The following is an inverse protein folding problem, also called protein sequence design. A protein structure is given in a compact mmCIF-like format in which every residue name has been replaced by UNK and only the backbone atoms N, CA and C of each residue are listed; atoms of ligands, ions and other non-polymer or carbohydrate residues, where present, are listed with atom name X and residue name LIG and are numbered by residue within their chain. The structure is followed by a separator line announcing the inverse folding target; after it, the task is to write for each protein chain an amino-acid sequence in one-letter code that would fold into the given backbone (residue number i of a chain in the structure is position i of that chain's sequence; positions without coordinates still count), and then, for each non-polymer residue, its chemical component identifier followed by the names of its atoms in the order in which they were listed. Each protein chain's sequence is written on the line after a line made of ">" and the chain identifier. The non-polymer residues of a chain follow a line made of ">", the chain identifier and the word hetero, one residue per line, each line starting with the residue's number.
data_IF_341068483834
#
_entry.id   IF_341068483834
#
_cell.length_a   1.000
_cell.length_b   1.000
_cell.length_c   1.000
_cell.angle_alpha   90.00
_cell.angle_beta   90.00
_cell.angle_gamma   90.00
#
_symmetry.space_group_name_H-M   'P 1'
#
loop_
_entity.id
_entity.type
_entity.pdbx_description
1 polymer ?
#
# COMPACT_ATOMS: atom_id res chain seq x y z
N UNK A 1 -18.96 15.06 -14.53
CA UNK A 1 -19.20 13.52 -13.70
C UNK A 1 -18.10 13.09 -13.53
N UNK A 2 -17.19 13.26 -12.33
CA UNK A 2 -15.96 12.81 -12.58
C UNK A 2 -15.98 11.38 -11.68
N UNK A 3 -15.48 10.41 -12.69
CA UNK A 3 -15.40 9.12 -12.08
C UNK A 3 -15.03 8.94 -11.18
N UNK A 4 -15.83 9.22 -10.28
CA UNK A 4 -14.93 8.85 -8.32
C UNK A 4 -14.87 7.37 -8.48
N UNK A 5 -13.13 7.15 -8.87
CA UNK A 5 -12.64 6.54 -8.92
C UNK A 5 -12.16 5.21 -7.47
N UNK A 6 -12.85 4.59 -7.16
CA UNK A 6 -12.71 3.90 -6.12
C UNK A 6 -11.16 3.73 -5.79
N UNK A 7 -10.68 4.43 -4.83
CA UNK A 7 -9.28 4.42 -4.92
C UNK A 7 -8.92 3.22 -3.82
N UNK A 8 -8.06 2.03 -4.00
CA UNK A 8 -8.07 1.02 -3.36
C UNK A 8 -6.33 0.76 -2.48
N UNK A 9 -6.44 0.34 -1.59
CA UNK A 9 -5.14 0.47 -0.57
C UNK A 9 -4.93 -0.94 0.22
N UNK A 10 -3.84 -1.49 0.21
CA UNK A 10 -3.49 -2.30 1.48
C UNK A 10 -2.84 -1.86 2.85
N UNK A 11 -2.90 -2.75 3.93
CA UNK A 11 -1.70 -2.72 4.85
C UNK A 11 -1.63 -4.38 4.92
N UNK A 12 -0.22 -4.26 5.00
CA UNK A 12 0.78 -5.78 5.32
C UNK A 12 1.23 -5.27 7.03
N UNK A 13 0.72 -6.36 7.69
CA UNK A 13 0.85 -6.43 8.79
C UNK A 13 1.77 -7.74 9.19
N UNK A 14 3.27 -7.34 9.61
CA UNK A 14 4.55 -8.78 9.46
C UNK A 14 4.47 -8.71 11.39
N UNK A 15 4.29 -9.63 11.45
CA UNK A 15 4.28 -10.29 12.98
C UNK A 15 5.48 -10.70 13.22
N UNK A 16 5.92 -11.11 14.20
CA UNK A 16 7.22 -11.31 15.37
C UNK A 16 7.11 -12.60 14.99
N UNK A 17 6.31 -13.57 15.30
CA UNK A 17 6.25 -15.24 15.01
C UNK A 17 5.07 -15.69 14.17
N UNK A 18 5.46 -16.21 13.80
CA UNK A 18 4.29 -17.74 12.73
C UNK A 18 2.99 -17.57 13.79
N UNK A 19 2.26 -17.74 13.26
CA UNK A 19 0.88 -17.54 13.66
C UNK A 19 0.18 -19.23 12.66
N UNK A 20 -0.45 -19.82 13.14
CA UNK A 20 -0.81 -20.93 12.32
C UNK A 20 -2.02 -20.77 11.87
N UNK A 21 -2.14 -20.37 10.16
CA UNK A 21 -3.08 -19.67 9.26
C UNK A 21 -4.74 -20.34 9.85
N UNK A 22 -4.65 -21.50 10.91
CA UNK A 22 -5.75 -22.39 10.91
C UNK A 22 -6.52 -21.53 12.49
N UNK A 23 -5.45 -21.22 13.58
CA UNK A 23 -6.01 -20.57 14.46
C UNK A 23 -6.37 -18.52 14.15
N UNK A 24 -5.40 -18.21 12.86
CA UNK A 24 -6.28 -16.83 12.40
C UNK A 24 -7.15 -16.92 11.68
N UNK A 25 -7.78 -17.90 11.04
CA UNK A 25 -9.33 -18.09 10.47
C UNK A 25 -10.17 -18.28 11.62
N UNK A 26 -10.41 -19.04 12.97
CA UNK A 26 -11.24 -19.32 13.32
C UNK A 26 -11.18 -17.52 14.57
N UNK A 27 -10.01 -16.75 14.63
CA UNK A 27 -10.03 -15.36 15.24
C UNK A 27 -10.56 -14.89 14.26
N UNK A 28 -10.78 -14.48 13.10
CA UNK A 28 -11.33 -13.82 12.32
C UNK A 28 -12.87 -14.45 12.06
N UNK A 29 -12.85 -15.68 11.76
CA UNK A 29 -14.15 -15.99 12.24
C UNK A 29 -15.22 -15.09 13.08
N UNK A 30 -14.52 -15.41 14.68
CA UNK A 30 -15.28 -14.80 15.74
C UNK A 30 -15.54 -12.94 15.46
N UNK A 31 -14.25 -12.63 15.00
CA UNK A 31 -14.47 -11.24 14.32
C UNK A 31 -15.54 -10.89 13.47
N UNK A 32 -16.13 -11.61 12.92
CA UNK A 32 -17.33 -11.34 11.75
C UNK A 32 -16.73 -11.37 10.16
N UNK A 33 -15.49 -12.10 10.16
CA UNK A 33 -15.20 -12.26 8.71
C UNK A 33 -15.43 -13.34 8.61
N UNK A 34 -15.98 -13.65 6.64
CA UNK A 34 -16.23 -15.07 6.41
C UNK A 34 -14.84 -15.71 6.14
N UNK A 35 -15.03 -16.49 6.00
CA UNK A 35 -13.79 -17.34 5.45
C UNK A 35 -13.23 -17.30 4.21
N UNK A 36 -12.72 -17.46 3.65
CA UNK A 36 -12.10 -17.36 2.13
C UNK A 36 -12.58 -18.43 1.21
N UNK A 37 -13.73 -18.22 0.34
CA UNK A 37 -14.06 -19.62 -0.47
C UNK A 37 -13.04 -19.32 -2.05
N UNK A 38 -11.80 -18.97 -1.71
CA UNK A 38 -11.07 -19.92 -2.78
C UNK A 38 -10.34 -20.97 -1.92
N UNK A 39 -10.13 -22.05 -2.67
CA UNK A 39 -9.32 -23.17 -2.87
C UNK A 39 -7.95 -22.81 -3.08
N UNK A 40 -6.45 -22.98 -1.99
CA UNK A 40 -5.77 -23.68 -2.50
C UNK A 40 -4.93 -24.09 -3.47
N UNK A 41 -4.72 -24.19 -4.69
CA UNK A 41 -4.08 -24.92 -5.79
C UNK A 41 -3.02 -25.16 -5.20
N UNK A 42 -2.71 -26.13 -4.93
CA UNK A 42 -0.85 -26.54 -4.81
C UNK A 42 -0.91 -27.43 -5.47
N UNK A 43 0.16 -26.98 -6.85
CA UNK A 43 0.83 -28.02 -7.66
C UNK A 43 1.65 -28.69 -7.07
N UNK A 44 1.68 -30.11 -6.97
CA UNK A 44 2.89 -30.70 -7.08
C UNK A 44 3.45 -31.02 -7.58
N UNK A 45 4.99 -30.53 -7.89
CA UNK A 45 5.72 -30.65 -9.08
C UNK A 45 7.41 -31.87 -8.95
N UNK A 46 7.44 -32.09 -8.11
CA UNK A 46 8.00 -33.40 -7.62
C UNK A 46 7.28 -34.42 -6.45
N UNK A 47 7.64 -35.54 -6.09
CA UNK A 47 7.27 -36.75 -4.95
C UNK A 47 7.83 -35.69 -3.56
N UNK A 48 6.87 -34.86 -2.99
CA UNK A 48 6.49 -34.38 -1.65
C UNK A 48 7.20 -32.98 -2.00
N UNK A 49 7.26 -32.12 -2.97
CA UNK A 49 7.23 -30.93 -3.67
C UNK A 49 5.66 -30.51 -4.22
N UNK A 50 5.53 -29.42 -3.44
CA UNK A 50 4.56 -28.81 -3.98
C UNK A 50 4.79 -27.37 -3.62
N UNK A 51 4.55 -26.93 -4.95
CA UNK A 51 4.30 -25.22 -5.19
C UNK A 51 3.03 -25.09 -4.57
N UNK A 52 2.55 -23.84 -4.14
CA UNK A 52 1.52 -23.33 -3.87
C UNK A 52 1.20 -21.49 -4.20
N UNK A 53 0.71 -20.37 -4.05
CA UNK A 53 0.18 -19.29 -3.96
C UNK A 53 1.21 -18.79 -2.77
N UNK A 54 2.42 -17.60 -2.20
CA UNK A 54 2.96 -17.15 -1.25
C UNK A 54 1.82 -16.96 -0.45
N UNK A 55 0.87 -16.22 -1.14
CA UNK A 55 -0.80 -15.65 -0.22
C UNK A 55 -1.51 -16.71 -0.49
N UNK A 56 -2.02 -16.97 0.40
CA UNK A 56 -3.27 -17.44 1.13
C UNK A 56 -4.44 -17.01 1.40
N UNK A 57 -5.63 -16.44 0.62
CA UNK A 57 -6.75 -16.25 1.15
C UNK A 57 -7.27 -16.74 3.07
N UNK A 58 -7.53 -16.24 3.77
CA UNK A 58 -7.44 -16.73 5.11
C UNK A 58 -9.31 -16.32 5.62
N UNK A 59 -9.44 -15.11 5.39
CA UNK A 59 -10.62 -14.63 5.33
C UNK A 59 -11.26 -13.55 4.39
N UNK A 60 -12.37 -12.95 4.33
CA UNK A 60 -12.72 -11.90 3.60
C UNK A 60 -14.23 -11.29 4.31
N UNK A 61 -14.55 -9.99 3.75
CA UNK A 61 -15.76 -9.16 3.56
C UNK A 61 -16.41 -9.04 2.86
N UNK A 62 -17.72 -8.35 2.30
CA UNK A 62 -17.80 -7.85 1.21
C UNK A 62 -16.87 -6.70 0.75
N UNK A 63 -16.21 -6.12 1.52
CA UNK A 63 -15.23 -4.95 0.89
C UNK A 63 -13.94 -5.26 1.22
N UNK A 64 -13.40 -6.62 1.91
CA UNK A 64 -12.21 -6.64 1.77
C UNK A 64 -11.69 -7.81 2.04
N UNK A 65 -10.15 -8.37 1.68
CA UNK A 65 -9.89 -9.23 1.33
C UNK A 65 -8.56 -9.84 2.33
N UNK A 66 -8.41 -10.58 3.01
CA UNK A 66 -7.14 -10.98 4.00
C UNK A 66 -6.78 -11.80 3.66
N UNK A 67 -5.59 -12.08 3.68
CA UNK A 67 -4.46 -13.16 3.46
C UNK A 67 -3.44 -13.50 3.63
N UNK A 68 -2.64 -14.59 4.45
CA UNK A 68 -1.53 -14.94 4.88
C UNK A 68 -0.10 -15.45 4.17
N UNK A 69 0.91 -15.21 4.45
CA UNK A 69 2.09 -15.55 3.88
C UNK A 69 2.70 -16.11 4.71
N UNK A 70 2.88 -17.55 4.89
CA UNK A 70 3.60 -18.10 6.10
C UNK A 70 5.04 -18.10 6.10
N UNK A 71 5.35 -18.30 5.31
CA UNK A 71 6.93 -17.66 5.08
C UNK A 71 7.82 -16.25 5.43
N UNK A 72 6.35 -15.15 5.46
CA UNK A 72 6.87 -14.12 5.72
C UNK A 72 6.51 -13.59 7.14
N UNK A 73 5.50 -14.21 7.78
CA UNK A 73 4.86 -14.35 8.90
C UNK A 73 4.18 -12.98 8.73
N UNK A 74 3.49 -12.70 7.47
CA UNK A 74 2.67 -11.67 6.77
C UNK A 74 0.90 -11.84 6.74
N UNK A 75 0.35 -11.12 7.44
CA UNK A 75 -0.62 -10.59 7.27
C UNK A 75 -1.16 -9.48 6.28
N UNK A 76 -1.58 -9.63 5.11
CA UNK A 76 -2.52 -8.81 4.12
C UNK A 76 -3.54 -8.21 4.01
N UNK A 77 -3.91 -7.29 4.05
CA UNK A 77 -5.69 -6.76 4.24
C UNK A 77 -5.32 -5.70 2.81
N UNK A 78 -6.48 -6.11 1.65
CA UNK A 78 -6.89 -5.54 0.91
C UNK A 78 -8.42 -5.22 0.87
N UNK A 79 -8.42 -3.78 0.33
CA UNK A 79 -10.06 -3.20 0.67
C UNK A 79 -9.75 -1.88 -0.18
N UNK A 80 -11.31 -1.01 -0.22
CA UNK A 80 -10.89 0.56 -0.80
C UNK A 80 -10.45 1.37 -0.10
N UNK A 81 -9.90 2.60 -0.23
CA UNK A 81 -8.61 3.70 0.38
C UNK A 81 -10.06 3.95 1.82
N UNK A 82 -11.32 4.39 1.73
CA UNK A 82 -11.92 5.15 2.63
C UNK A 82 -12.53 3.67 3.63
N UNK A 83 -12.37 2.42 3.40
CA UNK A 83 -12.58 1.40 4.54
C UNK A 83 -11.58 0.70 5.28
N UNK A 84 -10.00 1.32 4.71
CA UNK A 84 -8.67 0.58 4.63
C UNK A 84 -8.53 0.66 6.68
N UNK A 85 -9.06 1.64 7.22
CA UNK A 85 -8.56 2.24 8.48
C UNK A 85 -9.44 1.30 9.42
N UNK A 86 -11.29 1.02 9.24
CA UNK A 86 -11.99 0.21 9.69
C UNK A 86 -11.68 -1.04 10.14
N UNK A 87 -11.31 -1.21 8.52
CA UNK A 87 -11.16 -3.01 8.24
C UNK A 87 -9.91 -3.24 9.26
N UNK A 88 -8.97 -2.73 9.07
CA UNK A 88 -7.61 -2.78 10.08
C UNK A 88 -7.72 -3.14 11.76
N UNK A 89 -8.61 -1.52 11.83
CA UNK A 89 -9.55 -1.90 13.56
C UNK A 89 -10.29 -3.08 13.71
N UNK A 90 -11.04 -3.22 12.53
CA UNK A 90 -11.19 -4.71 12.89
C UNK A 90 -10.81 -5.97 13.28
N UNK A 91 -9.64 -6.12 12.06
CA UNK A 91 -8.62 -7.10 12.43
C UNK A 91 -8.48 -7.15 13.54
N UNK A 92 -7.77 -6.14 14.32
CA UNK A 92 -7.00 -6.11 15.54
C UNK A 92 -7.71 -6.25 16.36
N UNK A 93 -9.18 -5.97 16.55
CA UNK A 93 -9.88 -6.25 17.51
C UNK A 93 -10.36 -7.34 17.24
N UNK A 94 -10.67 -8.37 16.04
CA UNK A 94 -10.63 -9.78 16.31
C UNK A 94 -9.88 -10.18 17.01
N UNK A 95 -8.37 -10.36 17.12
CA UNK A 95 -7.48 -10.79 17.72
C UNK A 95 -7.41 -10.63 19.20
N UNK A 96 -7.59 -8.94 19.56
CA UNK A 96 -7.60 -8.91 21.26
C UNK A 96 -8.65 -9.45 22.14
N UNK A 97 -10.39 -9.66 21.04
CA UNK A 97 -10.77 -10.50 21.65
C UNK A 97 -11.10 -11.87 21.91
N UNK A 98 -9.70 -12.45 21.19
CA UNK A 98 -9.81 -13.81 20.87
C UNK A 98 -8.35 -14.18 22.18
N UNK A 99 -8.02 -12.96 23.02
CA UNK A 99 -6.84 -13.05 23.96
C UNK A 99 -5.62 -13.16 23.54
N UNK A 100 -5.09 -12.55 21.98
CA UNK A 100 -3.92 -12.31 21.73
C UNK A 100 -3.58 -10.81 20.86
N UNK A 101 -2.59 -10.01 21.95
CA UNK A 101 -2.45 -9.07 22.34
C UNK A 101 -1.63 -8.29 20.90
N UNK A 102 -2.91 -7.68 19.84
CA UNK A 102 -2.28 -7.47 18.92
C UNK A 102 -1.25 -6.71 18.16
N UNK A 103 -1.22 -5.62 19.03
CA UNK A 103 -0.23 -4.89 18.92
C UNK A 103 1.30 -5.80 19.17
N UNK A 104 1.57 -6.28 20.62
CA UNK A 104 2.51 -6.72 20.71
C UNK A 104 3.30 -7.88 19.56
N UNK A 105 2.16 -8.38 19.02
CA UNK A 105 2.29 -9.38 17.92
C UNK A 105 3.31 -8.75 16.73
N UNK A 106 3.01 -7.80 16.15
CA UNK A 106 3.09 -6.69 15.55
C UNK A 106 4.66 -6.28 15.49
N UNK A 107 5.44 -7.23 14.51
CA UNK A 107 7.21 -6.40 14.45
C UNK A 107 6.85 -4.90 13.95
N UNK A 108 6.25 -4.89 12.50
CA UNK A 108 6.02 -3.42 11.84
C UNK A 108 4.78 -3.56 10.50
N UNK A 109 4.28 -2.15 10.12
CA UNK A 109 3.24 -2.54 9.65
C UNK A 109 3.83 -1.56 7.89
N UNK A 110 3.42 -1.94 7.31
CA UNK A 110 3.78 -1.55 5.62
C UNK A 110 2.15 -1.14 4.93
N UNK A 111 1.53 0.23 4.58
CA UNK A 111 1.21 0.82 4.12
C UNK A 111 1.27 0.74 2.74
N UNK A 112 0.19 0.21 1.67
CA UNK A 112 0.49 0.33 0.39
C UNK A 112 -0.50 1.15 -0.48
N UNK A 113 -0.56 2.53 -1.64
CA UNK A 113 -1.30 2.89 -2.02
C UNK A 113 -0.82 2.34 -3.21
N UNK A 114 -0.98 1.61 -3.81
CA UNK A 114 -0.67 1.15 -5.44
C UNK A 114 -0.50 1.93 -6.62
N UNK A 115 0.11 1.70 -7.85
CA UNK A 115 0.19 2.78 -8.61
C UNK A 115 -1.88 2.89 -9.03
N UNK A 116 -2.33 4.32 -9.03
CA UNK A 116 -3.31 4.52 -8.84
C UNK A 116 -3.02 5.87 -9.60
N UNK A 117 -4.43 6.38 -10.68
CA UNK A 117 -4.33 7.00 -11.62
C UNK A 117 -5.01 8.17 -10.94
N UNK A 118 -4.57 9.46 -10.70
CA UNK A 118 -5.18 10.87 -9.99
C UNK A 118 -5.62 11.82 -11.13
N UNK A 119 -6.81 12.83 -11.32
CA UNK A 119 -7.12 13.56 -12.41
C UNK A 119 -6.11 14.79 -11.97
N UNK A 120 -4.86 15.15 -12.51
CA UNK A 120 -4.53 16.41 -12.18
C UNK A 120 -3.80 17.29 -13.00
N UNK A 121 -4.65 18.44 -13.39
CA UNK A 121 -4.72 18.74 -14.90
C UNK A 121 -3.46 19.61 -14.77
N UNK A 122 -2.45 19.81 -15.88
CA UNK A 122 -0.82 20.70 -16.41
C UNK A 122 -0.03 20.17 -15.65
N UNK A 123 0.07 18.59 -15.15
CA UNK A 123 0.97 17.97 -13.80
C UNK A 123 2.13 18.23 -14.34
N UNK A 124 2.87 18.04 -15.91
CA UNK A 124 4.33 17.98 -15.75
C UNK A 124 4.69 19.76 -15.90
N UNK A 125 4.03 20.75 -16.21
CA UNK A 125 4.42 21.44 -16.19
C UNK A 125 4.65 22.09 -14.82
N UNK A 126 3.54 21.99 -14.07
CA UNK A 126 4.05 21.86 -12.36
C UNK A 126 4.77 21.72 -12.24
N UNK A 127 5.19 20.19 -12.69
CA UNK A 127 6.48 19.53 -12.08
C UNK A 127 8.11 20.12 -12.56
N UNK A 128 7.96 20.64 -13.47
CA UNK A 128 9.25 21.37 -13.85
C UNK A 128 9.33 22.58 -13.33
N UNK A 129 8.19 23.32 -12.80
CA UNK A 129 8.64 24.65 -12.21
C UNK A 129 8.48 24.04 -10.77
N UNK A 130 8.41 23.40 -9.86
CA UNK A 130 8.79 23.11 -9.00
C UNK A 130 10.11 22.44 -8.36
N UNK A 131 10.70 21.44 -9.81
CA UNK A 131 11.82 20.84 -9.27
C UNK A 131 12.54 21.37 -10.29
N UNK A 132 13.49 21.65 -9.49
CA UNK A 132 15.23 22.13 -10.22
C UNK A 132 16.18 20.64 -10.44
N UNK A 133 16.72 20.70 -11.39
CA UNK A 133 17.74 19.48 -11.29
C UNK A 133 18.85 20.34 -11.90
N UNK A 134 19.65 20.37 -10.92
CA UNK A 134 20.95 21.45 -11.54
C UNK A 134 22.16 20.10 -12.63
N UNK A 135 21.89 18.86 -12.61
CA UNK A 135 22.42 18.16 -13.33
C UNK A 135 21.95 18.28 -14.70
N UNK A 136 20.54 18.43 -14.93
CA UNK A 136 20.17 18.72 -16.43
C UNK A 136 20.87 19.07 -17.75
N UNK A 137 21.35 19.66 -17.50
CA UNK A 137 22.56 20.79 -18.81
C UNK A 137 23.42 19.93 -18.78
N UNK A 138 24.06 19.21 -18.09
CA UNK A 138 25.35 18.24 -17.79
C UNK A 138 24.58 16.45 -18.61
N UNK A 139 23.54 16.44 -18.11
CA UNK A 139 23.22 15.21 -18.79
C UNK A 139 22.25 15.62 -20.40
N UNK A 140 21.64 16.55 -20.82
CA UNK A 140 21.51 17.19 -21.71
C UNK A 140 22.55 17.14 -22.60
N UNK A 141 23.85 17.63 -22.49
CA UNK A 141 24.89 17.60 -23.47
C UNK A 141 25.15 16.15 -23.58
N UNK A 142 25.24 15.30 -22.45
CA UNK A 142 25.85 13.63 -22.83
C UNK A 142 24.73 12.93 -24.34
N UNK A 143 23.76 13.28 -24.07
CA UNK A 143 22.55 12.94 -24.82
C UNK A 143 21.77 13.77 -26.19
N UNK A 144 22.72 15.15 -26.22
CA UNK A 144 21.87 15.41 -27.18
C UNK A 144 20.76 15.86 -27.44
N UNK A 145 19.80 15.99 -26.34
CA UNK A 145 18.74 16.47 -26.33
C UNK A 145 18.38 16.96 -24.78
N UNK A 146 17.80 18.33 -24.79
CA UNK A 146 16.84 19.11 -23.33
C UNK A 146 16.33 18.24 -23.06
N UNK A 147 16.88 17.65 -21.95
CA UNK A 147 16.44 17.09 -20.85
C UNK A 147 15.42 18.16 -19.73
N UNK A 148 14.49 17.44 -18.95
CA UNK A 148 13.39 18.08 -17.95
C UNK A 148 12.72 17.07 -17.56
N UNK A 149 12.74 17.58 -15.95
CA UNK A 149 12.02 16.69 -14.87
C UNK A 149 10.73 16.47 -15.67
N UNK A 150 10.55 14.92 -15.39
CA UNK A 150 9.16 14.43 -16.20
C UNK A 150 8.33 13.81 -14.42
N UNK A 151 9.12 12.52 -13.98
CA UNK A 151 8.88 11.71 -12.45
C UNK A 151 9.67 12.23 -11.36
N UNK A 152 8.54 12.30 -10.33
CA UNK A 152 9.59 12.32 -8.85
C UNK A 152 9.44 11.48 -8.15
N UNK A 153 10.12 11.37 -7.09
CA UNK A 153 10.11 10.62 -5.97
C UNK A 153 10.80 11.35 -4.23
N UNK A 154 10.00 10.48 -3.40
CA UNK A 154 10.16 11.36 -2.42
C UNK A 154 10.40 10.48 -1.57
N UNK A 155 11.49 9.87 -0.47
CA UNK A 155 11.66 9.15 0.42
C UNK A 155 12.27 9.06 1.77
N UNK A 156 11.58 8.53 2.91
CA UNK A 156 12.54 8.88 4.69
C UNK A 156 12.68 7.25 5.07
N UNK A 157 13.80 6.74 5.49
CA UNK A 157 14.97 7.40 5.04
C UNK A 157 15.30 6.83 3.58
N UNK A 158 16.99 6.84 3.20
CA UNK A 158 17.21 6.93 1.96
C UNK A 158 16.48 5.05 1.94
N UNK A 159 16.84 4.24 2.79
CA UNK A 159 16.77 2.80 2.23
C UNK A 159 15.02 1.97 3.00
N UNK A 160 14.50 1.07 2.62
CA UNK A 160 13.45 0.56 3.10
C UNK A 160 13.96 -0.57 3.99
N UNK A 161 15.44 -0.64 4.98
CA UNK A 161 16.08 -1.44 5.91
C UNK A 161 15.39 -1.19 7.04
N UNK A 162 14.74 -0.04 7.32
CA UNK A 162 13.91 0.04 8.70
C UNK A 162 12.42 -0.06 8.70
N UNK A 163 12.19 -0.39 9.64
CA UNK A 163 10.79 -0.42 10.14
C UNK A 163 9.76 0.37 9.65
N UNK A 164 10.85 2.00 10.06
CA UNK A 164 9.68 3.29 9.48
C UNK A 164 10.61 3.72 8.06
N UNK A 165 9.19 3.57 7.57
CA UNK A 165 9.75 3.67 6.37
C UNK A 165 8.87 4.88 5.42
N UNK A 166 9.25 5.81 4.68
CA UNK A 166 7.71 6.55 3.62
C UNK A 166 8.35 6.37 2.55
N UNK A 167 7.76 6.27 1.17
CA UNK A 167 7.89 6.45 -0.17
C UNK A 167 7.04 7.26 -1.05
N UNK A 168 7.10 8.17 -2.07
CA UNK A 168 5.82 8.62 -2.57
C UNK A 168 6.74 8.63 -3.75
N UNK A 169 5.89 7.92 -5.03
CA UNK A 169 6.03 8.65 -6.33
C UNK A 169 5.12 9.29 -7.33
N UNK A 170 5.20 10.06 -7.95
CA UNK A 170 4.41 10.77 -8.69
C UNK A 170 5.00 10.50 -10.45
N UNK A 171 4.16 9.80 -11.38
CA UNK A 171 4.73 9.69 -12.20
C UNK A 171 3.67 9.88 -13.78
N UNK A 172 3.60 10.97 -14.23
CA UNK A 172 2.48 11.16 -15.57
C UNK A 172 2.44 10.01 -16.12
N UNK A 173 0.79 9.61 -16.31
CA UNK A 173 0.23 8.42 -17.02
C UNK A 173 0.43 8.50 -18.40
N UNK A 174 0.72 7.68 -18.65
CA UNK A 174 1.65 7.38 -19.71
C UNK A 174 0.82 7.62 -21.10
N UNK A 175 -0.51 7.50 -21.41
CA UNK A 175 -1.45 7.82 -22.60
C UNK A 175 -1.86 9.01 -22.06
N UNK A 176 -2.13 9.75 -20.81
CA UNK A 176 -2.90 11.47 -20.53
C UNK A 176 -1.52 12.17 -19.57
N UNK A 177 -0.31 12.43 -19.92
CA UNK A 177 0.89 12.98 -18.90
C UNK A 177 0.20 14.01 -18.65
N UNK A 178 -0.75 14.91 -19.64
CA UNK A 178 -1.15 16.57 -19.37
C UNK A 178 -1.98 16.35 -18.07
N UNK A 179 -3.11 15.38 -18.01
CA UNK A 179 -3.95 15.37 -17.25
C UNK A 179 -3.75 14.02 -16.06
N UNK A 180 -3.21 13.30 -15.92
CA UNK A 180 -3.50 12.03 -15.17
C UNK A 180 -1.90 11.83 -14.34
N UNK A 181 -1.77 11.52 -13.17
CA UNK A 181 -0.93 11.03 -12.42
C UNK A 181 -1.10 9.52 -12.17
N UNK A 182 -0.11 8.78 -11.95
CA UNK A 182 0.09 7.66 -11.15
C UNK A 182 0.34 7.98 -10.03
N UNK A 183 -0.26 8.10 -8.96
CA UNK A 183 0.78 8.42 -7.31
C UNK A 183 0.68 6.96 -7.06
N UNK A 184 2.26 6.50 -6.21
CA UNK A 184 2.06 5.42 -5.39
C UNK A 184 2.60 5.91 -4.00
N UNK A 185 2.20 5.28 -2.58
CA UNK A 185 2.76 5.74 -1.83
C UNK A 185 2.75 4.40 -1.17
N UNK A 186 4.03 4.04 -0.20
CA UNK A 186 4.09 3.31 0.58
C UNK A 186 4.78 3.61 2.38
N UNK A 187 3.80 3.21 3.02
CA UNK A 187 4.53 3.67 4.39
C UNK A 187 5.17 2.85 5.19
N UNK A 188 6.03 2.31 5.85
CA UNK A 188 6.22 1.63 6.97
C UNK A 188 6.29 2.53 8.53
N UNK A 189 5.64 1.59 9.68
CA UNK A 189 5.54 1.86 10.63
C UNK A 189 6.20 0.64 11.51
N UNK A 190 6.81 1.34 13.41
CA UNK A 190 7.69 0.32 13.72
C UNK A 190 6.34 -0.16 14.70
N UNK A 191 5.23 0.38 15.15
CA UNK A 191 4.08 0.25 15.70
C UNK A 191 2.60 -0.19 15.18
N UNK A 192 1.94 -0.43 15.32
CA UNK A 192 0.36 -1.04 15.10
C UNK A 192 -0.29 0.06 14.83
N UNK A 193 0.05 1.01 16.35
CA UNK A 193 -0.85 2.06 16.46
C UNK A 193 -0.81 3.25 15.54
N UNK A 194 0.65 3.46 15.31
CA UNK A 194 1.10 4.17 14.72
C UNK A 194 0.54 3.85 13.12
N UNK A 195 0.70 3.10 12.76
CA UNK A 195 -0.10 2.72 11.16
C UNK A 195 -1.50 3.04 11.22
N UNK A 196 -2.41 2.66 12.41
CA UNK A 196 -3.46 3.89 12.67
C UNK A 196 -3.77 4.73 12.46
N UNK A 197 -3.05 5.56 12.81
CA UNK A 197 -3.10 6.81 12.99
C UNK A 197 -2.49 7.78 11.70
N UNK A 198 -1.94 6.66 10.93
CA UNK A 198 -1.40 7.23 9.69
C UNK A 198 -2.62 7.01 8.73
N UNK A 199 -3.44 5.79 9.05
CA UNK A 199 -4.54 5.15 7.96
C UNK A 199 -6.38 6.20 8.34
N UNK A 200 -5.51 7.05 9.63
CA UNK A 200 -7.33 7.92 10.10
C UNK A 200 -7.51 8.88 8.83
N UNK A 201 -6.44 9.72 8.48
CA UNK A 201 -6.97 10.71 7.97
C UNK A 201 -6.02 10.38 6.10
N UNK A 202 -5.67 9.55 5.83
CA UNK A 202 -5.16 8.84 4.62
C UNK A 202 -5.74 9.99 3.53
N UNK A 203 -7.47 9.79 3.62
CA UNK A 203 -8.30 10.51 2.16
C UNK A 203 -7.71 12.09 2.28
N UNK A 204 -7.97 12.64 3.47
CA UNK A 204 -7.24 14.16 3.57
C UNK A 204 -6.14 14.16 3.16
N UNK A 205 -4.82 13.45 3.59
CA UNK A 205 -3.56 13.18 2.83
C UNK A 205 -3.81 13.67 0.75
N UNK A 206 -4.13 12.51 0.74
CA UNK A 206 -4.69 11.91 -1.00
C UNK A 206 -4.94 13.21 -1.31
N UNK A 207 -6.09 14.02 -0.97
CA UNK A 207 -7.18 15.47 -1.28
C UNK A 207 -5.82 16.23 -1.06
N UNK A 208 -5.39 16.70 -0.14
CA UNK A 208 -3.99 17.40 -0.49
C UNK A 208 -3.13 17.40 -1.26
N UNK A 209 -2.52 15.92 -1.86
CA UNK A 209 -1.88 15.87 -3.02
C UNK A 209 -2.47 16.11 -3.82
N UNK A 210 -3.13 16.07 -4.06
CA UNK A 210 -4.68 16.86 -5.44
C UNK A 210 -4.73 18.12 -5.42
N UNK A 211 -4.90 18.99 -4.53
CA UNK A 211 -4.51 20.47 -4.01
C UNK A 211 -3.24 21.27 -4.54
N UNK A 212 -2.57 20.28 -4.09
CA UNK A 212 -1.31 20.81 -3.66
C UNK A 212 -0.75 21.27 -5.83
N UNK A 213 -1.36 20.04 -6.46
CA UNK A 213 -0.88 20.19 -7.31
C UNK A 213 -2.47 20.82 -8.25
N UNK A 214 -3.53 21.66 -7.67
CA UNK A 214 -4.25 22.21 -8.32
C UNK A 214 -4.37 23.76 -8.16
N UNK A 215 -3.49 24.23 -7.21
CA UNK A 215 -2.69 25.77 -7.09
C UNK A 215 -2.34 26.36 -8.03
N UNK A 216 -2.75 27.54 -8.46
CA UNK A 216 -1.67 27.88 -10.07
C UNK A 216 -0.36 29.03 -9.17
N UNK A 217 0.39 28.33 -8.82
CA UNK A 217 2.00 28.28 -8.78
C UNK A 217 1.73 29.87 -9.91
#
# INVERSE_FOLDING_TARGET
>A
MAIDTDLHAGVAIFFKLDINPNIQMEILSKGGFKAATQRIITREIAPGMAIGPSFVPIAETENATIEYNGERYLLRLATSLNKIHKVSEKVSSAFEKSGYPFSEMVRYCEFNFPDQSLEIPDLINKIRSMITVHTAGVLSSIFGVELEPYSFSLSYPETPLTDQWMHVTFTPESNNPENRVILKITKRTPTYDEMLDFLLDIESKIENIKDLFKEKI
#
